data_IF_183849836739
#
_entry.id   IF_183849836739
#
_cell.length_a   1.000
_cell.length_b   1.000
_cell.length_c   1.000
_cell.angle_alpha   90.00
_cell.angle_beta   90.00
_cell.angle_gamma   90.00
#
_symmetry.space_group_name_H-M   'P 1'
#
loop_
_entity.id
_entity.type
_entity.pdbx_description
1 polymer ?
#
# COMPACT_ATOMS: atom_id res chain seq x y z
N UNK A 1 -30.65 7.95 4.35
CA UNK A 1 -29.46 8.08 4.77
C UNK A 1 -29.03 7.25 6.32
N UNK A 2 -27.68 6.89 6.07
CA UNK A 2 -27.29 5.89 7.27
C UNK A 2 -25.77 5.81 6.92
N UNK A 3 -25.70 6.82 7.73
CA UNK A 3 -23.86 6.75 8.37
C UNK A 3 -23.56 5.23 8.99
N UNK A 4 -22.39 4.52 8.31
CA UNK A 4 -21.65 3.24 9.14
C UNK A 4 -21.44 3.94 10.45
N UNK A 5 -21.63 3.21 11.47
CA UNK A 5 -21.59 3.14 12.89
C UNK A 5 -19.96 2.83 12.88
N UNK A 6 -19.27 3.99 14.03
CA UNK A 6 -17.67 3.96 14.01
C UNK A 6 -17.50 2.44 14.38
N UNK A 7 -17.44 1.66 14.46
CA UNK A 7 -16.83 0.12 14.63
C UNK A 7 -15.92 0.32 13.92
N UNK A 8 -14.15 -0.39 14.53
CA UNK A 8 -13.12 -0.56 13.94
C UNK A 8 -13.46 -1.97 12.43
N UNK A 9 -12.70 -1.54 11.63
CA UNK A 9 -12.74 -2.57 10.53
C UNK A 9 -12.73 -3.78 10.94
N UNK A 10 -11.93 -4.26 11.81
CA UNK A 10 -11.46 -5.60 12.15
C UNK A 10 -13.18 -6.03 12.76
N UNK A 11 -14.12 -5.38 13.45
CA UNK A 11 -15.21 -5.99 14.14
C UNK A 11 -16.09 -6.14 12.92
N UNK A 12 -15.84 -5.64 11.37
CA UNK A 12 -17.06 -5.72 10.80
C UNK A 12 -16.63 -7.36 9.81
N UNK A 13 -15.41 -7.68 9.97
CA UNK A 13 -15.01 -8.88 9.76
C UNK A 13 -15.57 -10.51 10.44
N UNK A 14 -16.02 -11.60 9.72
CA UNK A 14 -15.91 -12.82 10.45
C UNK A 14 -15.07 -13.98 9.68
N UNK A 15 -15.43 -15.04 10.63
CA UNK A 15 -14.32 -16.04 10.50
C UNK A 15 -12.98 -15.49 9.47
N UNK A 16 -12.49 -16.97 8.79
CA UNK A 16 -11.17 -16.75 8.64
C UNK A 16 -10.76 -15.37 8.02
N UNK A 17 -11.31 -14.34 7.73
CA UNK A 17 -11.02 -12.99 6.94
C UNK A 17 -10.69 -12.18 8.59
N UNK A 18 -11.51 -12.45 9.17
CA UNK A 18 -11.25 -11.98 10.29
C UNK A 18 -9.84 -12.45 11.12
N UNK A 19 -9.27 -13.58 10.83
CA UNK A 19 -8.23 -13.89 11.57
C UNK A 19 -6.76 -13.54 10.95
N UNK A 20 -6.87 -13.58 9.36
CA UNK A 20 -5.88 -13.17 8.27
C UNK A 20 -6.04 -11.47 8.45
N UNK A 21 -6.72 -10.65 8.82
CA UNK A 21 -6.57 -9.33 9.47
C UNK A 21 -5.88 -9.23 10.36
N UNK A 22 -6.36 -10.00 11.28
CA UNK A 22 -5.84 -9.91 12.58
C UNK A 22 -3.90 -10.13 12.49
N UNK A 23 -4.52 -11.28 12.39
CA UNK A 23 -2.38 -11.92 11.48
C UNK A 23 -1.91 -10.54 10.82
N UNK A 24 -2.62 -9.97 9.88
CA UNK A 24 -1.69 -8.84 9.04
C UNK A 24 -1.11 -7.71 9.88
N UNK A 25 -2.68 -7.34 11.08
CA UNK A 25 -2.02 -6.10 11.74
C UNK A 25 -1.12 -6.23 12.82
N UNK A 26 -1.00 -7.73 13.11
CA UNK A 26 0.61 -7.98 14.56
C UNK A 26 1.45 -7.79 13.70
N UNK A 27 1.99 -8.09 12.60
CA UNK A 27 3.03 -7.91 11.63
C UNK A 27 3.15 -5.91 11.65
N UNK A 28 2.36 -5.12 11.62
CA UNK A 28 2.25 -3.58 11.57
C UNK A 28 2.36 -3.02 13.17
N UNK A 29 2.39 -3.92 14.13
CA UNK A 29 2.15 -3.43 15.51
C UNK A 29 0.96 -2.11 15.94
N UNK A 30 -0.10 -2.21 14.78
CA UNK A 30 -1.26 -0.90 14.95
C UNK A 30 -1.82 -1.36 13.95
N UNK A 31 -3.24 -0.84 14.18
CA UNK A 31 -4.15 -1.02 13.15
C UNK A 31 -4.48 -0.51 11.78
N UNK A 32 -3.93 -0.93 11.09
CA UNK A 32 -3.80 0.88 9.78
C UNK A 32 -5.14 1.13 9.83
N UNK A 33 -5.83 0.74 9.99
CA UNK A 33 -7.26 1.20 9.93
C UNK A 33 -8.06 1.68 11.16
N UNK A 34 -7.30 2.05 12.06
CA UNK A 34 -8.46 2.79 13.62
C UNK A 34 -8.09 4.30 13.43
N UNK A 35 -9.20 4.58 13.71
CA UNK A 35 -8.95 6.18 13.27
C UNK A 35 -8.50 6.98 14.31
N UNK A 36 -7.70 6.66 15.11
CA UNK A 36 -6.32 7.05 16.19
C UNK A 36 -5.46 7.31 15.82
N UNK A 37 -4.77 6.18 14.46
CA UNK A 37 -3.60 6.55 13.73
C UNK A 37 -3.28 7.62 13.00
N UNK A 38 -2.27 8.38 13.32
CA UNK A 38 -1.93 9.59 12.05
C UNK A 38 -0.78 9.37 11.47
N UNK A 39 -1.48 9.76 10.02
CA UNK A 39 -0.83 9.50 8.69
C UNK A 39 -0.27 10.71 8.67
N UNK A 40 0.99 10.90 7.71
CA UNK A 40 1.31 12.11 7.02
C UNK A 40 1.73 11.65 5.62
N UNK A 41 1.75 13.19 4.76
CA UNK A 41 2.36 13.02 3.55
C UNK A 41 3.24 13.52 3.67
N UNK A 42 4.85 12.24 4.15
CA UNK A 42 6.41 12.79 4.08
C UNK A 42 6.67 11.90 3.16
N UNK A 43 7.69 12.40 1.58
CA UNK A 43 8.61 11.77 0.82
C UNK A 43 9.37 11.45 1.35
N UNK A 44 10.14 11.34 2.60
CA UNK A 44 11.18 10.89 3.42
C UNK A 44 11.04 9.63 3.75
N UNK A 45 9.40 9.37 4.05
CA UNK A 45 9.17 7.81 4.53
C UNK A 45 8.75 6.66 3.51
N UNK A 46 9.35 7.45 2.21
CA UNK A 46 8.63 6.14 0.79
C UNK A 46 10.07 5.12 1.15
N UNK A 47 9.91 4.02 0.57
CA UNK A 47 10.19 2.98 0.93
C UNK A 47 11.35 3.48 -0.79
N UNK A 48 12.60 3.34 -0.52
CA UNK A 48 13.67 3.75 -1.46
C UNK A 48 13.99 2.77 -2.51
N UNK A 49 13.52 3.02 -4.01
CA UNK A 49 14.05 2.59 -4.87
C UNK A 49 15.75 2.36 -5.06
N UNK A 50 15.99 1.34 -5.58
CA UNK A 50 18.19 1.69 -5.37
C UNK A 50 18.30 1.78 -6.30
N UNK A 51 19.33 2.10 -6.47
CA UNK A 51 20.50 2.33 -7.70
C UNK A 51 20.70 0.74 -8.73
N UNK A 52 20.35 -0.14 -8.12
CA UNK A 52 20.04 -1.62 -8.94
C UNK A 52 19.30 -1.62 -9.48
N UNK A 53 17.67 -1.15 -9.10
CA UNK A 53 16.22 -1.18 -9.74
C UNK A 53 16.74 -0.16 -10.73
N UNK A 54 16.87 0.60 -10.56
CA UNK A 54 17.12 1.66 -11.71
C UNK A 54 17.98 1.34 -12.86
N UNK A 55 19.29 0.38 -12.59
CA UNK A 55 20.07 -0.05 -13.62
C UNK A 55 19.21 -1.52 -13.90
N UNK A 56 18.84 -1.76 -13.82
CA UNK A 56 18.00 -3.04 -14.02
C UNK A 56 16.63 -2.75 -14.89
N UNK A 57 16.55 -1.76 -14.49
CA UNK A 57 15.30 -1.02 -15.52
C UNK A 57 15.74 -0.48 -16.63
N UNK A 58 16.70 0.00 -16.94
CA UNK A 58 17.47 0.53 -18.02
C UNK A 58 17.96 -0.74 -18.99
N UNK A 59 18.42 -1.71 -18.14
CA UNK A 59 19.73 -2.80 -19.08
C UNK A 59 18.60 -3.33 -19.39
N UNK A 60 17.39 -3.69 -18.73
CA UNK A 60 16.83 -5.32 -19.25
C UNK A 60 15.59 -4.86 -19.87
N UNK A 61 15.51 -4.06 -20.98
CA UNK A 61 14.08 -4.00 -21.98
C UNK A 61 13.91 -4.88 -22.27
N UNK A 62 14.33 -6.14 -22.96
CA UNK A 62 13.86 -7.58 -23.76
C UNK A 62 14.43 -8.77 -23.30
N UNK A 63 14.61 -9.43 -21.91
CA UNK A 63 14.27 -10.37 -21.24
C UNK A 63 13.83 -10.66 -20.09
N UNK A 64 12.90 -11.73 -19.84
CA UNK A 64 12.20 -12.36 -18.80
C UNK A 64 12.58 -12.44 -17.44
N UNK A 65 11.93 -12.15 -16.70
CA UNK A 65 11.84 -12.04 -15.31
C UNK A 65 12.98 -12.24 -14.16
N UNK A 66 13.78 -11.03 -13.55
CA UNK A 66 14.21 -10.97 -12.22
C UNK A 66 13.29 -10.18 -11.40
N UNK A 67 13.10 -10.49 -9.99
CA UNK A 67 12.44 -9.90 -9.23
C UNK A 67 12.21 -8.01 -8.73
N UNK A 68 13.13 -7.63 -9.83
CA UNK A 68 13.88 -6.39 -9.26
C UNK A 68 12.99 -6.07 -10.88
N UNK A 69 13.42 -6.43 -11.85
CA UNK A 69 12.65 -6.14 -13.15
C UNK A 69 11.06 -5.74 -12.91
N UNK A 70 10.50 -6.45 -12.11
CA UNK A 70 8.90 -6.13 -12.61
C UNK A 70 8.72 -5.25 -11.04
N UNK A 71 9.50 -4.65 -10.45
CA UNK A 71 9.51 -3.55 -9.34
C UNK A 71 9.50 -2.42 -10.28
N UNK A 72 10.38 -1.71 -11.16
CA UNK A 72 10.40 -1.28 -11.92
C UNK A 72 9.54 -0.98 -13.21
N UNK A 73 9.10 -2.34 -13.47
CA UNK A 73 7.87 -1.78 -14.57
C UNK A 73 6.06 -1.53 -13.84
N UNK A 74 6.24 -1.64 -12.75
CA UNK A 74 4.58 -1.83 -12.03
C UNK A 74 5.43 -0.39 -11.08
N UNK A 75 6.22 -0.01 -11.32
CA UNK A 75 6.43 1.77 -11.06
C UNK A 75 6.23 2.62 -12.06
N UNK A 76 6.43 2.69 -13.54
CA UNK A 76 6.07 3.29 -14.07
C UNK A 76 4.26 3.00 -14.25
N UNK A 77 3.65 2.02 -14.23
CA UNK A 77 2.29 1.77 -14.11
C UNK A 77 1.60 2.16 -12.69
N UNK A 78 2.48 2.14 -11.79
CA UNK A 78 1.96 2.97 -10.48
C UNK A 78 1.71 4.20 -10.40
N UNK A 79 2.97 5.01 -11.27
CA UNK A 79 2.61 6.51 -11.79
C UNK A 79 1.45 7.14 -12.34
N UNK A 80 1.32 6.06 -13.22
CA UNK A 80 -0.23 6.64 -14.29
C UNK A 80 -1.30 6.63 -13.55
N UNK A 81 -1.06 5.25 -12.38
CA UNK A 81 -1.90 5.03 -11.53
C UNK A 81 -2.77 6.33 -10.74
N UNK A 82 -1.42 6.78 -9.99
CA UNK A 82 -1.65 7.86 -9.60
C UNK A 82 -1.86 9.40 -10.18
N UNK A 83 -1.59 9.56 -11.39
CA UNK A 83 -1.45 10.71 -12.07
C UNK A 83 -2.82 10.32 -12.93
N UNK A 84 -3.72 9.51 -12.97
CA UNK A 84 -4.79 9.50 -13.92
C UNK A 84 -5.89 9.33 -12.88
N UNK A 85 -5.63 10.00 -11.33
CA UNK A 85 -6.35 9.74 -9.91
C UNK A 85 -7.27 8.63 -9.57
N UNK A 86 -6.84 7.75 -10.39
CA UNK A 86 -7.07 6.40 -9.86
C UNK A 86 -6.82 5.77 -8.38
N UNK A 87 -5.52 6.21 -7.99
CA UNK A 87 -5.02 5.97 -6.63
C UNK A 87 -4.89 7.25 -5.89
N UNK A 88 -5.17 7.42 -5.08
CA UNK A 88 -4.92 8.79 -4.01
C UNK A 88 -3.98 8.75 -3.69
N UNK A 89 -3.06 10.13 -3.49
CA UNK A 89 -2.35 10.60 -2.65
C UNK A 89 -2.02 9.63 -1.59
N UNK A 90 -0.73 8.66 -1.71
CA UNK A 90 -1.11 7.49 -0.72
C UNK A 90 -0.24 8.87 0.75
N UNK A 91 -0.85 8.29 1.90
CA UNK A 91 -0.23 8.58 3.42
C UNK A 91 0.37 7.95 4.28
N UNK A 92 1.74 8.01 4.89
CA UNK A 92 2.75 7.37 5.58
C UNK A 92 2.88 7.14 6.60
N UNK A 93 2.88 6.31 7.58
CA UNK A 93 3.62 6.36 8.89
C UNK A 93 4.18 5.15 9.12
N UNK A 94 5.76 5.39 9.73
CA UNK A 94 6.57 4.80 10.09
C UNK A 94 6.10 3.81 11.28
N UNK A 95 6.82 2.57 11.48
CA UNK A 95 6.69 1.74 12.65
C UNK A 95 7.58 1.41 13.09
N UNK A 96 8.29 1.29 12.58
CA UNK A 96 9.54 0.61 13.14
C UNK A 96 11.03 1.85 12.35
N UNK A 97 12.50 1.46 12.56
CA UNK A 97 13.47 2.11 12.00
C UNK A 97 13.49 1.43 10.55
N UNK A 98 12.64 0.47 9.99
CA UNK A 98 12.86 -0.24 8.90
C UNK A 98 11.79 0.05 8.64
N UNK A 99 10.33 -0.22 8.53
CA UNK A 99 9.17 -0.20 7.98
C UNK A 99 8.15 0.99 8.47
N UNK A 100 7.56 1.10 7.48
CA UNK A 100 6.51 2.10 7.26
C UNK A 100 5.28 1.52 6.41
N UNK A 101 3.82 2.10 7.00
CA UNK A 101 2.96 1.61 6.68
C UNK A 101 2.35 2.81 5.58
N UNK A 102 1.76 2.20 4.20
CA UNK A 102 1.43 3.07 3.13
C UNK A 102 -0.11 3.08 3.13
N UNK A 103 -0.68 3.97 3.16
CA UNK A 103 -2.09 3.79 3.36
C UNK A 103 -2.27 4.74 2.23
N UNK A 104 -3.60 3.85 1.70
CA UNK A 104 -4.04 4.65 0.32
C UNK A 104 -5.80 4.65 0.20
N UNK A 105 -6.58 5.40 -0.56
CA UNK A 105 -7.75 5.13 -1.57
C UNK A 105 -7.35 4.75 -2.99
N UNK A 106 -8.40 3.28 -3.25
CA UNK A 106 -8.22 2.92 -4.58
C UNK A 106 -9.77 3.12 -5.47
N UNK A 107 -9.35 3.60 -6.42
CA UNK A 107 -10.62 3.25 -7.21
C UNK A 107 -10.83 2.38 -7.82
N UNK A 108 -12.22 1.47 -7.99
CA UNK A 108 -12.50 0.31 -9.08
C UNK A 108 -12.07 0.56 -10.41
N UNK A 109 -11.49 -0.16 -11.06
CA UNK A 109 -11.59 0.33 -12.48
C UNK A 109 -12.56 0.04 -13.46
N UNK A 110 -13.92 -0.05 -13.39
CA UNK A 110 -14.41 -0.17 -13.62
C UNK A 110 -16.00 0.22 -13.45
N UNK A 111 -16.33 1.06 -12.52
CA UNK A 111 -17.34 2.00 -12.20
C UNK A 111 -17.23 3.27 -11.92
N UNK A 112 -17.48 4.51 -12.11
CA UNK A 112 -17.68 5.94 -11.90
C UNK A 112 -18.08 5.91 -10.82
N UNK A 113 -18.56 5.01 -10.17
CA UNK A 113 -19.88 5.32 -9.00
C UNK A 113 -19.72 4.31 -8.14
N UNK A 114 -18.83 3.77 -7.78
CA UNK A 114 -18.07 2.99 -6.56
C UNK A 114 -17.51 3.63 -5.67
N UNK A 115 -17.79 3.87 -4.50
CA UNK A 115 -16.67 4.23 -3.91
C UNK A 115 -15.41 3.82 -3.69
N UNK A 116 -14.48 4.48 -3.27
CA UNK A 116 -12.98 4.07 -3.36
C UNK A 116 -12.38 3.00 -2.03
N UNK A 117 -11.87 1.95 -2.09
CA UNK A 117 -11.54 1.46 -1.55
C UNK A 117 -10.21 2.05 -0.61
N UNK A 118 -10.12 1.74 0.85
CA UNK A 118 -9.02 1.88 1.37
C UNK A 118 -8.14 0.96 0.57
N UNK A 119 -6.91 1.05 0.98
CA UNK A 119 -5.87 -0.03 0.83
C UNK A 119 -4.74 0.37 1.61
N UNK A 120 -3.97 -0.64 1.83
CA UNK A 120 -2.59 -0.27 2.75
C UNK A 120 -1.64 -1.05 2.35
N UNK A 121 -0.34 -1.09 2.58
CA UNK A 121 1.23 -2.17 2.42
C UNK A 121 1.79 -2.10 3.90
N UNK A 122 2.88 -2.77 4.54
CA UNK A 122 3.48 -2.37 5.17
C UNK A 122 4.78 -2.99 4.38
N UNK A 123 5.60 -1.79 4.19
CA UNK A 123 6.75 -1.96 3.33
C UNK A 123 8.00 -2.06 4.05
N UNK A 124 8.87 -2.25 4.02
CA UNK A 124 10.49 -1.81 4.34
C UNK A 124 11.36 -1.03 3.55
N UNK A 125 12.30 0.09 4.46
CA UNK A 125 12.95 0.39 3.80
C UNK A 125 13.39 0.38 2.29
N UNK A 126 13.85 -0.87 1.84
CA UNK A 126 14.13 -0.91 0.97
C UNK A 126 13.29 -1.32 -0.36
N UNK A 127 12.02 -0.88 0.22
CA UNK A 127 10.71 -1.58 -0.94
C UNK A 127 10.44 -2.64 -1.25
N UNK A 128 10.96 -3.63 -0.31
CA UNK A 128 9.64 -4.83 -0.36
C UNK A 128 8.47 -4.73 0.65
N UNK A 129 7.71 -5.62 -0.01
CA UNK A 129 5.97 -5.58 0.47
C UNK A 129 6.60 -6.78 1.63
N UNK A 130 6.37 -6.54 2.99
CA UNK A 130 6.18 -7.64 3.92
C UNK A 130 4.51 -7.98 4.04
N UNK A 131 3.43 -6.98 4.01
CA UNK A 131 2.03 -7.61 4.15
C UNK A 131 1.47 -6.29 3.23
N UNK A 132 0.24 -6.45 3.04
CA UNK A 132 -0.61 -5.86 2.08
C UNK A 132 -2.37 -5.94 2.61
N UNK A 133 -3.19 -5.29 2.37
CA UNK A 133 -4.49 -5.54 2.65
C UNK A 133 -5.49 -4.28 1.71
#
# INVERSE_FOLDING_TARGET
MGAPCGGSYMSSLCGSDRQRYEEKTELCGVDPFDPGVRYVANVDLWPRVDKCDIMDFLVLRTSFVSRKQLKAYKSMEGHNYVTSGWVQEPLLKQVSADTVIVITQVNHSQSLSAPPVKAWILAKSDGEVVVAH
#
